data_IF_531279401267
#
_entry.id   IF_531279401267
#
_cell.length_a   1.000
_cell.length_b   1.000
_cell.length_c   1.000
_cell.angle_alpha   90.00
_cell.angle_beta   90.00
_cell.angle_gamma   90.00
#
_symmetry.space_group_name_H-M   'P 1'
#
loop_
_entity.id
_entity.type
_entity.pdbx_description
1 polymer ?
#
# COMPACT_ATOMS: atom_id res chain seq x y z
N UNK A 1 -55.57 -65.56 16.85
CA UNK A 1 -55.21 -66.21 17.64
C UNK A 1 -54.15 -65.34 18.25
N UNK A 2 -54.79 -64.88 19.07
CA UNK A 2 -54.15 -65.38 20.76
C UNK A 2 -53.27 -64.73 21.10
N UNK A 3 -52.61 -63.85 22.29
CA UNK A 3 -53.27 -63.36 23.15
C UNK A 3 -52.61 -62.78 24.23
N UNK A 4 -53.00 -61.75 24.61
CA UNK A 4 -52.66 -60.54 26.05
C UNK A 4 -51.60 -61.54 27.12
N UNK A 5 -50.87 -60.01 27.82
CA UNK A 5 -50.43 -60.44 28.82
C UNK A 5 -50.12 -58.76 29.25
N UNK A 6 -50.60 -58.12 30.24
CA UNK A 6 -50.51 -57.19 30.95
C UNK A 6 -49.60 -56.95 32.37
N UNK A 7 -48.59 -56.11 32.19
CA UNK A 7 -47.56 -56.49 33.81
C UNK A 7 -47.17 -54.79 33.83
N UNK A 8 -48.10 -53.86 34.57
CA UNK A 8 -47.02 -53.04 35.22
C UNK A 8 -46.28 -53.11 35.82
N UNK A 9 -45.48 -52.60 36.31
CA UNK A 9 -44.25 -52.17 37.24
C UNK A 9 -44.04 -50.39 37.28
N UNK A 10 -44.72 -50.04 38.46
CA UNK A 10 -43.63 -48.52 38.89
C UNK A 10 -42.47 -48.78 39.07
N UNK A 11 -41.54 -47.86 38.79
CA UNK A 11 -40.25 -47.34 38.85
C UNK A 11 -40.06 -46.09 39.28
N UNK A 12 -40.08 -45.52 40.31
CA UNK A 12 -39.84 -44.52 41.14
C UNK A 12 -38.44 -43.72 40.67
N UNK A 13 -38.37 -42.76 39.97
CA UNK A 13 -37.30 -42.18 39.81
C UNK A 13 -36.03 -41.55 41.22
N UNK A 14 -34.91 -41.61 40.61
CA UNK A 14 -33.88 -41.48 41.36
C UNK A 14 -33.71 -39.97 41.27
N UNK A 15 -33.37 -39.53 42.88
CA UNK A 15 -33.12 -38.27 43.33
C UNK A 15 -32.29 -37.47 42.48
N UNK A 16 -32.12 -35.94 42.35
CA UNK A 16 -30.90 -34.99 41.69
C UNK A 16 -29.87 -35.31 42.36
N UNK A 17 -28.88 -35.27 42.20
CA UNK A 17 -27.71 -34.96 43.01
C UNK A 17 -27.64 -33.64 43.00
N UNK A 18 -27.06 -33.24 44.11
CA UNK A 18 -26.31 -31.85 44.75
C UNK A 18 -25.51 -31.42 44.35
N UNK A 19 -25.26 -29.95 44.28
CA UNK A 19 -23.99 -29.27 43.67
C UNK A 19 -22.79 -29.72 44.71
N UNK A 20 -21.74 -30.12 43.89
CA UNK A 20 -20.44 -30.23 44.18
C UNK A 20 -19.91 -29.11 44.81
N UNK A 21 -19.26 -28.92 46.11
CA UNK A 21 -18.53 -27.57 45.90
C UNK A 21 -17.10 -27.63 44.85
N UNK A 22 -17.26 -26.59 44.31
CA UNK A 22 -15.77 -26.16 43.74
C UNK A 22 -14.76 -25.85 44.66
N UNK A 23 -13.27 -26.35 44.42
CA UNK A 23 -12.62 -25.73 45.14
C UNK A 23 -12.07 -24.54 45.37
N UNK A 24 -11.96 -24.09 46.59
CA UNK A 24 -11.78 -22.97 47.29
C UNK A 24 -10.47 -21.89 46.50
N UNK A 25 -10.63 -21.18 46.35
CA UNK A 25 -9.95 -20.02 45.26
C UNK A 25 -8.88 -19.56 46.36
N UNK A 26 -7.67 -19.46 45.58
CA UNK A 26 -6.01 -19.63 46.63
C UNK A 26 -6.31 -18.12 47.10
N UNK A 27 -6.17 -17.75 47.91
CA UNK A 27 -5.83 -15.83 47.97
C UNK A 27 -4.15 -15.64 48.24
N UNK A 28 -4.10 -15.03 46.78
CA UNK A 28 -2.54 -14.79 46.27
C UNK A 28 -2.82 -13.52 47.44
N UNK A 29 -1.79 -13.17 48.35
CA UNK A 29 -1.18 -11.99 49.37
C UNK A 29 -0.31 -11.39 48.03
N UNK A 30 -1.01 -10.24 47.61
CA UNK A 30 -0.11 -8.80 47.07
C UNK A 30 0.67 -8.36 48.18
N UNK A 31 1.99 -8.47 48.37
CA UNK A 31 2.86 -7.69 49.11
C UNK A 31 2.79 -6.10 48.53
N UNK A 32 2.64 -5.34 49.39
CA UNK A 32 2.55 -3.65 49.32
C UNK A 32 4.61 -3.75 48.62
N UNK A 33 5.11 -3.09 48.03
CA UNK A 33 6.50 -2.47 47.97
C UNK A 33 5.91 -1.61 46.94
N UNK A 34 5.48 -0.19 48.30
CA UNK A 34 4.84 1.54 47.88
C UNK A 34 6.14 1.92 46.94
N UNK A 35 6.92 1.75 45.50
CA UNK A 35 7.79 2.95 45.17
C UNK A 35 6.66 4.12 45.16
N UNK A 36 6.87 5.14 45.80
CA UNK A 36 6.28 6.33 46.11
C UNK A 36 6.42 7.42 44.16
N UNK A 37 5.51 7.51 43.63
CA UNK A 37 6.24 8.38 42.15
C UNK A 37 5.51 9.84 42.86
N UNK A 38 6.36 10.90 42.67
CA UNK A 38 6.17 12.18 42.93
C UNK A 38 5.48 12.23 41.57
N UNK A 39 3.89 12.58 42.20
CA UNK A 39 3.56 13.36 40.85
C UNK A 39 3.76 14.66 41.42
N UNK A 40 3.95 15.08 39.59
CA UNK A 40 4.79 16.55 39.78
C UNK A 40 3.06 16.78 38.73
N UNK A 41 2.79 18.00 39.97
CA UNK A 41 1.76 19.15 39.41
C UNK A 41 1.76 19.62 38.62
N UNK A 42 1.36 19.63 37.10
CA UNK A 42 1.91 20.60 36.36
C UNK A 42 0.86 22.03 36.46
N UNK A 43 1.04 22.77 36.58
CA UNK A 43 0.42 24.16 37.16
C UNK A 43 -0.23 24.39 35.57
N UNK A 44 -1.60 24.28 35.32
CA UNK A 44 -2.02 24.83 34.10
C UNK A 44 -2.14 26.97 34.13
N UNK A 45 -0.91 27.28 33.45
CA UNK A 45 -0.69 28.41 34.01
C UNK A 45 -0.20 28.79 32.35
N UNK A 46 -1.63 29.20 31.65
CA UNK A 46 -1.15 30.09 30.44
C UNK A 46 -0.66 31.34 30.09
N UNK A 47 0.51 31.74 29.81
CA UNK A 47 1.21 32.67 29.53
C UNK A 47 0.37 33.85 28.62
N UNK A 48 0.36 35.10 29.55
CA UNK A 48 -0.40 35.77 29.11
C UNK A 48 0.32 36.53 27.76
N UNK A 49 -0.25 37.46 27.33
CA UNK A 49 0.93 38.23 25.68
C UNK A 49 1.62 39.44 26.40
N UNK A 50 1.17 39.60 26.93
CA UNK A 50 1.84 40.81 27.55
C UNK A 50 3.18 40.64 28.12
N UNK A 51 3.85 39.71 28.45
CA UNK A 51 4.99 39.19 29.20
C UNK A 51 6.06 38.91 28.05
N UNK A 52 5.37 38.64 26.81
CA UNK A 52 6.44 38.58 25.58
C UNK A 52 6.86 39.85 24.76
N UNK A 53 6.50 41.33 25.59
CA UNK A 53 6.67 42.75 25.24
C UNK A 53 7.66 43.07 25.49
N UNK A 54 8.40 42.76 26.77
CA UNK A 54 9.30 43.03 27.71
C UNK A 54 10.60 42.54 27.42
N UNK A 55 10.56 41.46 26.73
CA UNK A 55 11.97 40.86 26.20
C UNK A 55 12.82 41.22 25.23
N UNK A 56 12.16 42.07 24.64
CA UNK A 56 12.63 42.27 23.11
C UNK A 56 13.11 43.61 23.15
N UNK A 57 13.33 44.52 24.12
CA UNK A 57 14.24 45.92 24.10
C UNK A 57 15.72 46.09 23.91
N UNK A 58 16.30 45.20 24.61
CA UNK A 58 18.11 45.36 24.48
C UNK A 58 18.93 44.74 23.78
N UNK A 59 18.08 44.87 22.28
CA UNK A 59 20.04 44.83 21.33
C UNK A 59 19.95 46.18 20.92
N UNK A 60 21.34 46.38 21.07
CA UNK A 60 21.53 47.87 20.94
C UNK A 60 22.45 47.92 19.49
N UNK A 61 22.20 48.15 18.60
CA UNK A 61 22.98 48.51 17.33
C UNK A 61 23.80 50.07 17.17
N UNK A 62 24.83 49.64 17.65
CA UNK A 62 26.09 50.45 17.48
C UNK A 62 26.13 51.07 15.79
N UNK A 63 25.90 52.03 15.89
CA UNK A 63 26.41 52.79 14.74
C UNK A 63 28.10 53.44 14.73
N UNK A 64 28.55 52.30 13.83
CA UNK A 64 29.94 52.53 13.41
C UNK A 64 29.66 53.04 12.09
N UNK A 65 29.09 54.64 11.78
CA UNK A 65 29.85 55.12 9.92
C UNK A 65 31.36 54.87 10.13
N UNK A 66 31.67 54.34 9.40
CA UNK A 66 33.03 54.56 8.41
C UNK A 66 32.93 55.02 7.35
N UNK A 67 33.33 56.04 6.97
CA UNK A 67 33.22 56.73 5.42
C UNK A 67 34.53 56.19 4.58
N UNK A 68 33.64 55.38 3.84
CA UNK A 68 34.74 54.48 2.43
C UNK A 68 34.09 54.71 1.56
N UNK A 69 35.18 55.92 0.95
CA UNK A 69 34.98 56.29 -0.66
C UNK A 69 34.29 55.25 -1.68
N UNK A 70 33.07 55.41 -2.15
CA UNK A 70 32.45 54.51 -3.47
C UNK A 70 33.20 54.54 -4.21
N UNK A 71 34.46 53.61 -4.77
CA UNK A 71 34.86 53.27 -5.94
C UNK A 71 33.74 52.36 -6.90
N UNK A 72 33.26 53.18 -8.10
CA UNK A 72 32.36 52.73 -9.25
C UNK A 72 33.24 51.95 -10.16
N UNK A 73 32.95 50.30 -9.76
CA UNK A 73 33.53 49.46 -10.30
C UNK A 73 32.04 49.02 -10.99
N UNK A 74 31.88 49.31 -12.36
CA UNK A 74 30.98 48.28 -13.46
C UNK A 74 31.07 47.28 -13.39
N UNK A 75 30.24 46.36 -12.78
CA UNK A 75 29.94 45.09 -13.11
C UNK A 75 29.28 44.95 -14.87
N UNK A 76 29.97 44.45 -15.23
CA UNK A 76 29.66 43.78 -16.50
C UNK A 76 28.99 43.16 -16.27
N UNK A 77 27.68 42.79 -15.84
CA UNK A 77 27.16 41.64 -15.88
C UNK A 77 26.87 40.87 -17.10
N UNK A 78 27.80 39.73 -17.39
CA UNK A 78 28.17 38.98 -18.65
C UNK A 78 27.14 38.66 -18.50
N UNK A 79 25.96 38.28 -19.36
CA UNK A 79 24.51 38.08 -19.70
C UNK A 79 24.54 36.70 -19.93
N UNK A 80 24.71 35.39 -19.07
CA UNK A 80 24.73 34.34 -19.23
C UNK A 80 23.66 33.81 -19.77
N UNK A 81 23.37 33.78 -20.89
CA UNK A 81 22.37 33.68 -21.95
C UNK A 81 21.70 32.10 -20.77
N UNK A 82 20.37 32.60 -19.96
CA UNK A 82 19.80 31.84 -19.52
C UNK A 82 19.21 30.85 -20.59
N UNK A 83 20.01 29.52 -20.62
CA UNK A 83 19.47 28.43 -21.87
C UNK A 83 17.74 28.51 -21.52
N UNK A 84 17.05 28.94 -22.24
CA UNK A 84 15.72 28.48 -22.39
C UNK A 84 15.47 26.99 -22.11
N UNK A 85 15.36 26.65 -21.19
CA UNK A 85 15.16 25.29 -20.74
C UNK A 85 14.50 24.14 -21.52
N UNK A 86 15.32 23.42 -22.27
CA UNK A 86 14.84 22.29 -23.01
C UNK A 86 13.69 21.63 -22.20
N UNK A 87 12.40 21.59 -23.06
CA UNK A 87 10.99 21.20 -22.53
C UNK A 87 11.65 19.38 -22.56
N UNK A 88 11.05 19.45 -20.76
CA UNK A 88 11.42 17.89 -20.55
C UNK A 88 11.11 17.00 -21.47
N UNK A 89 11.77 15.88 -21.56
CA UNK A 89 11.34 15.14 -22.50
C UNK A 89 10.77 13.79 -22.16
N UNK A 90 9.35 14.21 -22.93
CA UNK A 90 8.12 13.52 -22.30
C UNK A 90 8.07 12.37 -24.13
N UNK A 91 7.65 11.01 -23.68
CA UNK A 91 8.28 9.54 -24.47
C UNK A 91 6.79 9.42 -24.07
N UNK A 92 5.48 9.91 -23.52
CA UNK A 92 4.24 9.23 -24.01
C UNK A 92 3.61 9.16 -25.18
N UNK A 93 2.65 8.58 -25.45
CA UNK A 93 1.95 8.65 -26.83
C UNK A 93 0.73 9.04 -26.76
N UNK A 94 0.17 9.49 -25.07
CA UNK A 94 -0.98 9.89 -24.86
C UNK A 94 -1.02 10.69 -23.54
N UNK A 95 -1.59 11.47 -23.26
CA UNK A 95 -1.52 12.40 -21.69
C UNK A 95 -3.00 12.46 -21.74
N UNK A 96 -3.60 12.16 -20.42
CA UNK A 96 -4.97 11.87 -19.98
C UNK A 96 -4.94 13.48 -18.48
N UNK A 97 -5.66 14.86 -18.82
CA UNK A 97 -5.29 15.83 -18.52
C UNK A 97 -6.83 16.23 -17.85
N UNK A 98 -7.89 15.32 -17.68
CA UNK A 98 -9.00 15.72 -16.78
C UNK A 98 -9.11 16.09 -15.05
N UNK A 99 -8.27 15.34 -14.67
CA UNK A 99 -8.21 15.57 -13.10
C UNK A 99 -7.23 17.06 -13.20
N UNK A 100 -8.03 17.77 -11.90
CA UNK A 100 -7.82 18.98 -11.35
C UNK A 100 -6.89 18.83 -10.41
N UNK A 101 -6.36 18.06 -9.62
CA UNK A 101 -5.23 17.34 -8.61
C UNK A 101 -4.55 16.08 -9.20
N UNK A 102 -3.54 15.92 -7.84
CA UNK A 102 -2.93 14.80 -8.04
C UNK A 102 -4.22 13.50 -8.29
N UNK A 103 -3.03 12.55 -9.49
CA UNK A 103 -3.82 11.30 -9.56
C UNK A 103 -3.38 10.00 -8.90
N UNK A 104 -4.08 9.46 -7.83
CA UNK A 104 -3.54 8.31 -6.96
C UNK A 104 -3.26 7.28 -7.51
N UNK A 105 -4.25 6.52 -8.15
CA UNK A 105 -4.50 5.46 -8.65
C UNK A 105 -5.00 5.34 -10.09
N UNK A 106 -4.32 3.94 -10.81
CA UNK A 106 -4.72 3.56 -12.29
C UNK A 106 -5.01 2.11 -11.64
N UNK A 107 -5.74 1.68 -13.14
CA UNK A 107 -5.97 0.69 -13.50
C UNK A 107 -6.08 0.21 -15.25
N UNK A 108 -5.88 -0.73 -15.45
CA UNK A 108 -6.11 -0.99 -17.13
C UNK A 108 -7.19 -2.26 -16.64
N UNK A 109 -7.56 -2.28 -18.45
CA UNK A 109 -8.64 -3.29 -18.37
C UNK A 109 -8.32 -5.05 -18.57
N UNK A 110 -7.98 -5.65 -18.17
CA UNK A 110 -7.29 -6.63 -17.76
C UNK A 110 -7.65 -7.56 -19.16
N UNK A 111 -8.84 -7.32 -19.86
CA UNK A 111 -9.25 -8.61 -21.22
C UNK A 111 -8.75 -7.76 -22.41
N UNK A 112 -9.12 -6.38 -22.75
CA UNK A 112 -8.65 -5.80 -23.77
C UNK A 112 -7.64 -4.54 -23.68
N UNK A 113 -7.49 -4.41 -22.76
CA UNK A 113 -6.38 -3.62 -22.42
C UNK A 113 -6.28 -2.28 -23.25
N UNK A 114 -7.29 -1.76 -22.84
CA UNK A 114 -8.19 -0.88 -24.04
C UNK A 114 -9.19 0.29 -23.31
N UNK A 115 -8.80 -0.06 -21.91
CA UNK A 115 -9.75 1.61 -21.16
C UNK A 115 -8.69 1.21 -19.93
N UNK A 116 -8.57 2.72 -19.30
CA UNK A 116 -8.23 2.83 -18.00
C UNK A 116 -9.26 3.68 -17.17
N UNK A 117 -8.85 2.97 -15.93
CA UNK A 117 -9.16 4.03 -14.66
C UNK A 117 -8.32 4.44 -14.24
N UNK A 118 -8.90 5.73 -13.52
CA UNK A 118 -8.13 6.69 -12.90
C UNK A 118 -8.68 7.40 -11.69
N UNK A 119 -8.27 7.36 -10.50
CA UNK A 119 -8.99 8.07 -9.46
C UNK A 119 -7.68 9.21 -8.87
N UNK A 120 -8.72 10.51 -8.24
CA UNK A 120 -7.63 11.69 -7.93
C UNK A 120 -8.06 12.25 -6.81
N UNK A 121 -7.31 12.75 -6.16
CA UNK A 121 -7.00 13.99 -4.70
C UNK A 121 -8.67 15.27 -5.35
N UNK A 122 -9.37 14.75 -6.59
CA UNK A 122 -10.20 15.86 -7.36
C UNK A 122 -11.43 15.83 -6.65
N UNK A 123 -11.80 14.48 -5.87
CA UNK A 123 -12.74 13.38 -5.65
C UNK A 123 -13.44 12.86 -6.85
N UNK A 124 -12.55 12.65 -8.17
CA UNK A 124 -13.00 12.34 -9.41
C UNK A 124 -12.76 11.17 -9.29
N UNK A 125 -13.26 9.75 -10.22
CA UNK A 125 -12.71 8.94 -11.31
C UNK A 125 -13.35 8.94 -12.32
N UNK A 126 -12.54 8.92 -13.58
CA UNK A 126 -12.89 8.75 -15.17
C UNK A 126 -12.50 7.31 -15.64
N UNK A 127 -13.25 6.57 -15.91
CA UNK A 127 -13.51 5.69 -17.33
C UNK A 127 -12.81 6.54 -18.66
N UNK A 128 -11.59 5.99 -19.02
CA UNK A 128 -11.31 6.59 -20.49
C UNK A 128 -10.42 5.56 -21.40
N UNK A 129 -10.29 5.91 -22.80
CA UNK A 129 -9.86 4.99 -23.90
C UNK A 129 -8.25 5.09 -23.89
N UNK A 130 -7.36 4.43 -23.99
CA UNK A 130 -6.07 4.79 -24.05
C UNK A 130 -5.42 4.83 -25.09
N UNK A 131 -6.14 4.66 -26.45
CA UNK A 131 -6.03 5.16 -27.62
C UNK A 131 -6.00 6.40 -28.18
N UNK A 132 -7.26 7.19 -27.36
CA UNK A 132 -7.30 8.88 -27.97
C UNK A 132 -7.80 9.53 -26.54
N UNK A 133 -7.65 9.11 -25.22
CA UNK A 133 -8.15 9.80 -23.94
C UNK A 133 -9.66 9.85 -23.92
N UNK A 134 -10.51 9.22 -24.81
CA UNK A 134 -11.35 9.96 -25.16
C UNK A 134 -12.47 9.25 -23.49
N UNK A 135 -12.64 10.25 -22.83
CA UNK A 135 -13.82 9.68 -21.29
C UNK A 135 -14.83 9.08 -21.53
N UNK A 136 -15.10 8.10 -21.40
CA UNK A 136 -16.20 7.36 -21.12
C UNK A 136 -17.63 7.97 -20.09
N UNK A 137 -17.13 7.77 -19.56
CA UNK A 137 -17.52 8.58 -18.02
C UNK A 137 -16.79 9.01 -17.22
N UNK A 138 -17.45 9.48 -16.25
CA UNK A 138 -16.88 10.22 -15.02
C UNK A 138 -17.77 9.38 -13.85
N UNK A 139 -17.17 8.49 -12.89
CA UNK A 139 -17.26 8.39 -11.42
C UNK A 139 -17.80 9.33 -10.44
N UNK A 140 -19.22 9.34 -10.57
CA UNK A 140 -19.75 10.74 -9.15
C UNK A 140 -20.05 10.39 -7.98
N UNK A 141 -20.01 11.46 -7.31
CA UNK A 141 -20.63 11.15 -6.22
C UNK A 141 -19.35 10.73 -4.74
N UNK A 142 -18.22 10.55 -5.21
CA UNK A 142 -17.67 10.81 -3.98
C UNK A 142 -17.63 11.61 -3.38
N UNK A 143 -16.89 11.64 -2.02
CA UNK A 143 -16.59 12.45 -0.98
C UNK A 143 -15.42 13.20 -1.12
N UNK A 144 -14.10 12.17 -1.06
CA UNK A 144 -13.42 12.73 -0.47
C UNK A 144 -12.39 12.11 -1.83
N UNK A 145 -11.13 12.10 -1.79
CA UNK A 145 -10.10 11.97 -2.68
C UNK A 145 -9.87 10.44 -2.96
N UNK A 146 -10.25 10.03 -4.17
CA UNK A 146 -10.27 8.71 -4.99
C UNK A 146 -9.12 8.10 -4.53
N UNK A 147 -8.68 7.08 -3.81
CA UNK A 147 -7.65 6.53 -3.76
C UNK A 147 -7.46 4.97 -4.42
N UNK A 148 -8.48 4.39 -4.40
CA UNK A 148 -8.63 3.29 -5.19
C UNK A 148 -9.27 3.25 -5.99
N UNK A 149 -8.68 2.44 -7.57
CA UNK A 149 -9.83 2.25 -8.95
C UNK A 149 -9.19 0.81 -9.01
N UNK A 150 -10.45 -0.01 -9.55
CA UNK A 150 -9.59 -1.09 -10.42
C UNK A 150 -11.46 -1.71 -11.01
N UNK A 151 -10.87 -2.50 -12.45
CA UNK A 151 -11.17 -3.40 -13.20
C UNK A 151 -11.63 -5.06 -12.68
N UNK A 152 -13.05 -5.26 -12.54
CA UNK A 152 -12.63 -6.81 -12.13
C UNK A 152 -12.59 -7.73 -13.45
N UNK A 153 -12.14 -8.83 -12.83
CA UNK A 153 -11.68 -9.58 -14.08
C UNK A 153 -12.21 -10.26 -15.23
N UNK A 154 -13.25 -9.89 -15.61
CA UNK A 154 -13.59 -9.92 -16.83
C UNK A 154 -13.75 -8.30 -17.46
N UNK A 155 -13.61 -7.76 -16.59
CA UNK A 155 -13.93 -5.72 -17.50
C UNK A 155 -14.93 -5.40 -17.96
N UNK A 156 -16.35 -6.09 -16.59
CA UNK A 156 -17.48 -5.60 -16.94
C UNK A 156 -17.98 -4.99 -15.69
N UNK A 157 -17.02 -5.17 -14.89
CA UNK A 157 -17.16 -4.11 -13.55
C UNK A 157 -16.22 -3.13 -13.26
N UNK A 158 -15.87 -1.72 -12.87
CA UNK A 158 -15.15 -1.08 -12.28
C UNK A 158 -15.53 -0.72 -10.44
N UNK A 159 -14.68 -1.18 -9.53
CA UNK A 159 -14.30 -0.48 -8.27
C UNK A 159 -13.92 0.66 -8.18
N UNK A 160 -14.12 1.85 -6.94
CA UNK A 160 -13.49 3.63 -7.36
C UNK A 160 -14.02 2.89 -5.64
N UNK A 161 -12.74 3.68 -4.98
CA UNK A 161 -13.17 3.76 -3.11
C UNK A 161 -12.39 5.23 -3.27
N UNK A 162 -13.02 6.23 -1.95
CA UNK A 162 -12.50 7.14 -1.82
C UNK A 162 -11.87 7.11 -0.18
N UNK A 163 -10.91 7.74 0.09
CA UNK A 163 -10.25 8.25 1.32
C UNK A 163 -11.72 8.10 2.52
N UNK A 164 -12.72 8.56 2.26
CA UNK A 164 -13.67 8.61 3.74
C UNK A 164 -14.41 7.07 4.01
N UNK A 165 -14.25 6.35 2.78
CA UNK A 165 -14.94 4.83 2.71
C UNK A 165 -16.11 4.93 1.99
N UNK A 166 -16.37 6.06 1.41
CA UNK A 166 -17.66 5.34 0.34
C UNK A 166 -16.59 4.67 -0.60
N UNK A 167 -17.32 3.47 -0.88
CA UNK A 167 -17.07 2.64 -2.21
C UNK A 167 -17.98 2.27 -3.06
N UNK A 168 -17.93 1.97 -4.50
CA UNK A 168 -18.70 2.22 -5.32
C UNK A 168 -18.47 1.04 -6.90
N UNK A 169 -19.33 0.50 -7.77
CA UNK A 169 -18.88 -0.31 -8.41
C UNK A 169 -19.92 0.09 -9.25
N UNK A 170 -19.35 0.07 -10.63
CA UNK A 170 -20.20 1.06 -12.16
C UNK A 170 -19.82 -0.46 -12.82
N UNK A 171 -20.74 -0.01 -13.78
CA UNK A 171 -20.67 -1.36 -15.41
C UNK A 171 -19.76 -0.53 -16.11
N UNK A 172 -19.10 -1.13 -17.21
CA UNK A 172 -17.83 -0.44 -17.74
C UNK A 172 -19.41 -0.03 -18.87
N UNK A 173 -19.69 -0.90 -19.26
CA UNK A 173 -20.76 -0.64 -20.18
C UNK A 173 -21.95 0.56 -19.99
N UNK A 174 -22.25 1.48 -20.31
CA UNK A 174 -22.95 2.23 -20.07
C UNK A 174 -23.02 3.31 -18.63
N UNK A 175 -21.31 2.70 -17.76
CA UNK A 175 -21.14 4.16 -16.96
C UNK A 175 -22.19 3.90 -15.81
N UNK A 176 -23.21 2.69 -15.35
CA UNK A 176 -24.21 2.94 -14.57
C UNK A 176 -23.78 2.18 -13.43
N UNK A 177 -23.71 2.78 -11.89
CA UNK A 177 -23.63 2.68 -10.38
C UNK A 177 -24.24 1.55 -10.41
N UNK A 178 -23.99 0.09 -10.15
CA UNK A 178 -24.89 -1.10 -10.20
C UNK A 178 -24.81 -1.33 -8.13
N UNK A 179 -23.88 -0.82 -7.55
CA UNK A 179 -23.79 -1.01 -5.84
C UNK A 179 -23.00 0.02 -5.29
N UNK A 180 -22.91 0.62 -3.98
CA UNK A 180 -22.15 1.37 -3.04
C UNK A 180 -22.31 0.72 -1.99
N UNK A 181 -21.37 1.27 -0.85
CA UNK A 181 -21.34 0.92 0.56
C UNK A 181 -20.02 1.17 1.37
N UNK A 182 -20.52 2.08 2.27
CA UNK A 182 -20.03 2.74 3.08
C UNK A 182 -19.30 2.56 4.00
N UNK A 183 -17.53 2.57 4.41
CA UNK A 183 -17.24 1.98 5.54
C UNK A 183 -16.15 2.73 6.06
N UNK A 184 -15.21 2.42 7.03
CA UNK A 184 -14.40 3.28 7.60
C UNK A 184 -13.52 3.68 6.72
N UNK A 185 -12.37 4.58 6.77
CA UNK A 185 -11.23 4.80 5.83
C UNK A 185 -10.76 3.84 5.46
N UNK A 186 -10.57 4.29 3.89
CA UNK A 186 -10.14 2.81 3.01
C UNK A 186 -8.67 2.92 3.12
N UNK A 187 -8.25 1.65 3.42
CA UNK A 187 -6.44 2.11 2.92
C UNK A 187 -6.10 0.85 1.46
N UNK A 188 -7.32 0.17 1.13
CA UNK A 188 -6.81 -0.45 0.06
C UNK A 188 -8.19 -1.56 -0.51
N UNK A 189 -8.46 -1.81 -1.78
CA UNK A 189 -9.34 -2.57 -2.16
C UNK A 189 -8.61 -3.51 -3.54
N UNK A 190 -8.99 -4.48 -3.35
CA UNK A 190 -8.97 -5.13 -4.62
C UNK A 190 -10.15 -6.39 -5.12
N UNK A 191 -10.42 -6.72 -6.49
CA UNK A 191 -11.10 -7.53 -7.16
C UNK A 191 -10.85 -8.49 -6.71
N UNK A 192 -11.38 -10.16 -6.74
CA UNK A 192 -11.18 -11.50 -6.70
C UNK A 192 -10.77 -12.04 -8.33
N UNK A 193 -9.83 -12.98 -8.23
CA UNK A 193 -8.86 -13.31 -9.71
C UNK A 193 -10.33 -13.77 -10.36
N UNK A 194 -11.15 -14.43 -10.03
CA UNK A 194 -12.17 -14.98 -11.30
C UNK A 194 -13.88 -14.68 -10.61
N UNK A 195 -13.92 -13.80 -10.17
CA UNK A 195 -15.47 -13.76 -9.05
C UNK A 195 -15.16 -12.06 -9.16
N UNK A 196 -16.95 -11.44 -9.23
CA UNK A 196 -17.33 -10.41 -8.99
C UNK A 196 -17.92 -10.49 -7.26
N UNK A 197 -16.37 -10.48 -6.14
CA UNK A 197 -16.20 -10.38 -5.56
C UNK A 197 -15.27 -9.05 -4.96
N UNK A 198 -15.28 -8.29 -4.23
CA UNK A 198 -14.15 -7.43 -3.79
C UNK A 198 -13.79 -7.46 -2.20
N UNK A 199 -12.77 -7.18 -2.37
CA UNK A 199 -12.03 -7.17 -0.77
C UNK A 199 -11.38 -5.99 -0.41
N UNK A 200 -11.52 -5.31 0.85
CA UNK A 200 -11.34 -3.83 1.39
C UNK A 200 -10.60 -4.06 2.61
N UNK A 201 -9.58 -3.37 2.67
CA UNK A 201 -8.88 -3.00 4.04
C UNK A 201 -9.37 -1.68 4.77
N UNK A 202 -9.68 -1.59 5.58
CA UNK A 202 -10.03 -0.56 6.64
C UNK A 202 -8.97 -0.10 7.73
N UNK A 203 -8.76 1.23 7.84
CA UNK A 203 -7.95 2.20 8.68
C UNK A 203 -8.51 1.53 10.29
N UNK A 204 -10.26 1.24 10.26
CA UNK A 204 -10.29 0.11 12.12
C UNK A 204 -9.94 -1.21 12.00
N UNK A 205 -9.02 -1.95 10.80
CA UNK A 205 -8.10 -2.90 10.95
C UNK A 205 -9.37 -4.46 10.10
N UNK A 206 -10.49 -3.95 10.01
CA UNK A 206 -11.28 -4.87 9.39
C UNK A 206 -11.23 -5.22 7.99
N UNK A 207 -11.40 -6.26 7.65
CA UNK A 207 -11.11 -6.35 6.24
C UNK A 207 -12.69 -6.85 5.61
N UNK A 208 -13.22 -5.68 4.65
CA UNK A 208 -14.62 -6.13 4.32
C UNK A 208 -14.16 -7.16 2.91
N UNK A 209 -15.69 -7.93 2.75
CA UNK A 209 -15.44 -8.51 1.43
C UNK A 209 -17.01 -8.80 0.80
N UNK A 210 -17.51 -8.34 -0.23
CA UNK A 210 -18.75 -8.18 -0.78
C UNK A 210 -19.19 -8.63 -2.26
N UNK A 211 -20.09 -9.16 -2.27
CA UNK A 211 -20.47 -10.13 -3.62
C UNK A 211 -21.48 -8.94 -4.42
N UNK A 212 -20.58 -8.37 -5.35
CA UNK A 212 -21.08 -7.31 -6.48
C UNK A 212 -21.85 -8.33 -7.45
N UNK A 213 -23.13 -7.53 -7.80
CA UNK A 213 -23.93 -6.43 -7.28
C UNK A 213 -24.70 -6.70 -6.05
N UNK A 214 -25.15 -8.34 -5.58
CA UNK A 214 -25.90 -8.34 -4.57
C UNK A 214 -25.58 -7.60 -3.08
N UNK A 215 -24.05 -7.08 -2.84
CA UNK A 215 -24.57 -6.49 -1.77
C UNK A 215 -24.18 -7.24 -0.67
N UNK A 216 -24.27 -8.79 -0.74
CA UNK A 216 -23.71 -10.07 0.37
C UNK A 216 -22.46 -9.59 1.07
N UNK A 217 -22.58 -9.15 2.31
CA UNK A 217 -21.27 -9.05 3.00
C UNK A 217 -20.63 -10.30 3.83
N UNK A 218 -19.09 -9.97 3.97
CA UNK A 218 -19.00 -10.69 5.14
C UNK A 218 -17.24 -9.80 6.01
N UNK A 219 -17.42 -9.49 6.87
CA UNK A 219 -16.02 -9.05 8.04
C UNK A 219 -15.57 -10.05 8.25
N UNK A 220 -14.02 -9.80 8.12
CA UNK A 220 -13.13 -10.54 9.30
C UNK A 220 -12.85 -9.34 9.63
N UNK A 221 -12.39 -9.78 10.99
CA UNK A 221 -12.14 -8.55 12.26
C UNK A 221 -10.55 -9.30 12.47
N UNK A 222 -9.69 -7.94 12.21
CA UNK A 222 -8.28 -7.48 12.24
C UNK A 222 -8.12 -6.89 13.69
N UNK A 223 -6.97 -6.78 13.79
CA UNK A 223 -6.65 -6.48 14.78
C UNK A 223 -6.75 -4.58 15.02
N UNK A 224 -7.48 -3.99 16.34
CA UNK A 224 -8.01 -2.57 16.39
C UNK A 224 -6.33 -1.58 15.84
N UNK A 225 -5.82 -1.87 14.55
CA UNK A 225 -4.93 -0.76 13.92
C UNK A 225 -5.20 -0.98 12.32
N UNK A 226 -4.87 0.19 11.40
CA UNK A 226 -5.34 -0.22 9.84
C UNK A 226 -4.91 -1.10 9.55
N UNK A 227 -5.75 -1.97 8.40
CA UNK A 227 -5.12 -2.63 7.72
C UNK A 227 -4.85 -2.44 6.76
N UNK A 228 -2.98 -2.08 5.99
CA UNK A 228 -2.40 -1.13 5.34
C UNK A 228 -2.23 -2.03 4.13
N UNK A 229 -2.13 -3.48 3.69
CA UNK A 229 -2.27 -3.56 2.82
C UNK A 229 -2.46 -5.03 2.33
N UNK A 230 -3.54 -5.53 1.20
CA UNK A 230 -4.06 -6.70 1.27
C UNK A 230 -4.17 -7.40 -0.12
N UNK A 231 -4.11 -8.95 -0.73
CA UNK A 231 -4.10 -9.56 -1.57
C UNK A 231 -4.82 -10.73 -1.28
N UNK A 232 -5.67 -10.88 -2.23
CA UNK A 232 -6.04 -12.52 -2.84
C UNK A 232 -4.91 -13.38 -2.74
N UNK A 233 -4.99 -14.48 -2.41
CA UNK A 233 -4.43 -16.06 -3.19
C UNK A 233 -4.73 -15.94 -4.27
N UNK A 234 -4.01 -16.86 -4.90
CA UNK A 234 -4.54 -16.23 -6.34
C UNK A 234 -5.46 -17.72 -6.47
N UNK A 235 -5.52 -18.66 -5.70
CA UNK A 235 -6.50 -19.83 -5.48
C UNK A 235 -7.80 -19.27 -4.93
N UNK A 236 -8.54 -17.37 -4.67
CA UNK A 236 -9.28 -17.14 -4.87
C UNK A 236 -10.11 -17.26 -3.66
N UNK A 237 -9.42 -18.39 -2.40
CA UNK A 237 -9.96 -19.49 -1.26
C UNK A 237 -9.42 -18.18 0.08
N UNK A 238 -8.47 -17.39 -0.49
CA UNK A 238 -7.68 -16.94 0.83
C UNK A 238 -7.18 -15.33 0.82
N UNK A 239 -6.87 -14.72 1.34
CA UNK A 239 -6.71 -13.58 1.45
C UNK A 239 -4.99 -13.35 2.32
N UNK A 240 -3.98 -12.60 1.99
CA UNK A 240 -3.56 -11.99 2.98
C UNK A 240 -3.70 -10.87 3.36
N UNK A 241 -3.66 -10.52 4.42
CA UNK A 241 -3.48 -8.95 5.14
C UNK A 241 -2.34 -8.85 6.18
N UNK A 242 -1.91 -7.68 5.73
CA UNK A 242 -0.76 -6.77 6.30
C UNK A 242 -1.54 -5.66 7.80
N UNK A 243 -0.89 -5.13 8.37
CA UNK A 243 -1.53 -3.95 9.43
C UNK A 243 -0.56 -3.31 10.31
N UNK A 244 -0.69 -2.11 10.42
CA UNK A 244 -0.19 -1.34 10.97
C UNK A 244 0.81 -1.50 12.09
N UNK A 245 0.02 -2.83 13.12
CA UNK A 245 0.64 -3.21 14.14
C UNK A 245 2.56 -4.15 13.91
N UNK A 246 2.26 -4.09 12.34
CA UNK A 246 3.98 -5.19 11.96
C UNK A 246 3.30 -6.90 11.47
N UNK A 247 1.91 -6.92 12.34
CA UNK A 247 0.92 -8.20 12.09
C UNK A 247 0.51 -8.57 10.79
N UNK A 248 1.06 -9.90 10.34
CA UNK A 248 0.62 -10.81 9.00
C UNK A 248 -0.54 -11.21 9.39
N UNK A 249 -2.22 -11.66 8.54
CA UNK A 249 -2.99 -12.74 8.66
C UNK A 249 -2.96 -13.31 7.11
N UNK A 250 -3.27 -14.70 7.35
CA UNK A 250 -3.75 -15.13 6.13
C UNK A 250 -5.01 -15.91 6.33
N UNK A 251 -6.07 -14.88 5.79
CA UNK A 251 -7.72 -15.51 6.13
C UNK A 251 -7.71 -16.46 5.36
N UNK A 252 -8.55 -17.65 5.57
CA UNK A 252 -9.93 -18.58 4.77
C UNK A 252 -10.90 -17.48 4.82
N UNK A 253 -11.49 -17.49 3.32
CA UNK A 253 -12.46 -16.56 3.05
C UNK A 253 -13.95 -17.16 2.93
N UNK A 254 -13.59 -18.34 3.58
CA UNK A 254 -15.37 -19.38 3.35
C UNK A 254 -15.71 -19.78 4.86
N UNK A 255 -14.41 -19.48 5.41
CA UNK A 255 -14.76 -19.78 6.98
C UNK A 255 -14.59 -18.93 7.74
N UNK A 256 -14.06 -17.40 7.53
CA UNK A 256 -14.29 -16.05 7.97
C UNK A 256 -13.33 -16.22 9.43
N UNK A 257 -12.01 -17.08 9.44
CA UNK A 257 -10.85 -16.98 9.89
C UNK A 257 -9.67 -16.97 9.61
N UNK A 258 -8.72 -16.42 10.70
CA UNK A 258 -7.43 -16.44 10.07
C UNK A 258 -7.09 -17.74 10.36
N UNK A 259 -6.14 -18.30 8.93
CA UNK A 259 -5.82 -20.03 9.28
C UNK A 259 -4.29 -19.38 9.90
N UNK A 260 -3.47 -18.58 9.96
CA UNK A 260 -2.17 -18.13 10.43
C UNK A 260 -2.66 -16.71 10.66
N UNK A 261 -1.58 -16.03 11.58
CA UNK A 261 -1.65 -15.24 12.30
C UNK A 261 0.45 -14.79 12.86
N UNK A 262 1.11 -13.90 11.96
CA UNK A 262 2.58 -13.93 12.22
C UNK A 262 2.54 -12.31 12.94
N UNK A 263 2.94 -12.98 14.05
CA UNK A 263 3.38 -11.64 15.15
C UNK A 263 4.54 -11.68 16.01
N UNK A 264 4.97 -10.82 16.46
CA UNK A 264 6.17 -10.99 17.35
C UNK A 264 7.46 -11.03 16.78
N UNK A 265 8.24 -12.04 17.12
CA UNK A 265 9.09 -12.51 16.07
C UNK A 265 9.04 -13.10 14.90
N UNK A 266 7.64 -13.23 14.34
CA UNK A 266 7.32 -13.95 12.91
C UNK A 266 6.87 -12.70 12.14
N UNK A 267 6.61 -11.59 12.74
CA UNK A 267 5.27 -10.52 12.61
C UNK A 267 6.87 -9.57 12.17
N UNK A 268 6.41 -8.21 11.61
CA UNK A 268 7.14 -7.16 11.52
C UNK A 268 7.12 -6.14 12.52
N UNK A 269 8.65 -5.42 12.98
CA UNK A 269 8.61 -4.61 13.78
C UNK A 269 7.98 -3.01 13.37
N UNK A 270 7.60 -3.07 12.62
CA UNK A 270 6.57 -1.33 12.24
C UNK A 270 5.73 -2.15 10.97
N UNK A 271 5.01 -0.91 10.59
CA UNK A 271 3.92 -1.12 10.07
C UNK A 271 4.00 -1.83 8.60
N UNK A 272 3.28 -2.89 7.91
CA UNK A 272 3.47 -3.09 6.57
C UNK A 272 3.08 -2.36 5.40
N UNK A 273 3.77 -2.31 4.81
CA UNK A 273 3.48 -1.61 3.09
C UNK A 273 2.95 -2.31 2.40
N UNK A 274 3.32 -3.74 2.48
CA UNK A 274 3.44 -3.92 1.26
C UNK A 274 3.30 -5.87 1.10
N UNK A 275 2.21 -6.40 0.37
CA UNK A 275 2.53 -8.04 0.41
C UNK A 275 2.19 -8.36 -1.25
N UNK A 276 2.81 -9.21 -1.84
CA UNK A 276 2.37 -9.95 -2.93
C UNK A 276 2.88 -11.51 -2.79
N UNK A 277 1.99 -12.65 -3.72
CA UNK A 277 1.93 -13.53 -3.64
C UNK A 277 2.76 -14.25 -4.65
N UNK A 278 3.83 -15.72 -4.80
CA UNK A 278 3.85 -16.21 -6.13
C UNK A 278 2.68 -16.88 -6.57
N UNK A 279 2.54 -17.25 -7.86
CA UNK A 279 2.29 -17.88 -9.11
C UNK A 279 0.58 -18.67 -8.58
N UNK A 280 1.42 -19.68 -7.23
CA UNK A 280 0.68 -20.51 -7.18
C UNK A 280 0.19 -20.55 -5.79
N UNK A 281 0.42 -19.46 -4.79
CA UNK A 281 -0.01 -18.90 -3.36
C UNK A 281 0.90 -20.05 -2.45
N UNK A 282 1.73 -20.32 -2.61
CA UNK A 282 1.95 -21.53 -1.75
C UNK A 282 3.66 -20.30 -0.71
N UNK A 283 3.98 -18.90 -1.43
CA UNK A 283 4.67 -18.64 -0.93
C UNK A 283 3.89 -16.33 -1.04
N UNK A 284 4.47 -15.80 0.31
CA UNK A 284 4.34 -14.88 -0.44
C UNK A 284 5.26 -13.61 0.72
N UNK A 285 5.36 -12.85 0.00
CA UNK A 285 6.50 -11.67 0.46
C UNK A 285 5.20 -10.51 1.30
N UNK A 286 6.54 -10.09 2.50
CA UNK A 286 5.92 -9.07 3.23
C UNK A 286 6.89 -7.74 3.55
N UNK A 287 6.46 -7.10 3.18
CA UNK A 287 6.95 -5.64 3.12
C UNK A 287 7.01 -4.41 4.03
N UNK A 288 8.04 -4.26 4.79
CA UNK A 288 7.17 -3.22 6.18
C UNK A 288 8.60 -1.80 6.30
N UNK A 289 7.49 -0.96 6.58
CA UNK A 289 8.74 0.01 7.15
C UNK A 289 10.00 -0.21 7.99
N UNK A 290 10.08 -1.32 8.30
CA UNK A 290 10.83 -1.70 9.37
C UNK A 290 12.53 -2.18 8.35
N UNK A 291 12.38 -1.96 7.14
CA UNK A 291 13.19 -2.14 6.21
C UNK A 291 13.20 -3.77 5.89
N UNK A 292 12.39 -4.31 6.31
CA UNK A 292 12.51 -5.99 6.35
C UNK A 292 11.51 -6.46 5.36
N UNK A 293 12.24 -7.71 4.45
CA UNK A 293 11.07 -8.32 3.49
C UNK A 293 11.39 -9.93 4.38
N UNK A 294 9.87 -10.34 4.66
CA UNK A 294 9.73 -11.40 4.87
C UNK A 294 8.97 -12.34 3.74
N UNK A 295 9.29 -13.94 3.83
CA UNK A 295 8.97 -14.58 2.58
C UNK A 295 8.29 -15.48 3.94
N UNK A 296 7.13 -15.79 3.60
CA UNK A 296 5.96 -16.67 4.05
C UNK A 296 5.63 -17.49 3.70
N UNK A 297 5.38 -19.31 4.17
CA UNK A 297 4.90 -20.00 3.26
C UNK A 297 3.11 -20.01 3.80
N UNK A 298 2.51 -20.03 2.65
CA UNK A 298 1.22 -20.13 3.22
C UNK A 298 0.27 -21.08 3.64
N UNK A 299 0.85 -22.48 3.47
CA UNK A 299 0.57 -23.73 3.98
C UNK A 299 0.60 -23.88 5.41
N UNK A 300 1.68 -23.43 6.24
CA UNK A 300 1.76 -23.64 7.70
C UNK A 300 2.07 -22.14 8.51
N UNK A 301 2.24 -21.41 7.61
CA UNK A 301 2.15 -19.16 8.37
C UNK A 301 3.51 -19.65 8.98
N UNK A 302 4.92 -19.85 8.11
CA UNK A 302 6.09 -20.40 8.62
C UNK A 302 6.90 -19.03 8.22
N UNK A 303 7.68 -18.30 8.45
CA UNK A 303 8.63 -17.51 7.68
C UNK A 303 9.59 -18.42 7.65
N UNK A 304 9.88 -18.30 5.79
CA UNK A 304 10.69 -19.03 5.17
C UNK A 304 12.14 -18.56 4.60
N UNK A 305 12.09 -17.19 5.39
CA UNK A 305 13.17 -16.33 4.48
C UNK A 305 13.25 -15.17 4.41
N UNK A 306 14.00 -14.40 4.78
CA UNK A 306 14.42 -13.15 5.77
C UNK A 306 15.45 -12.36 4.16
N UNK A 307 14.92 -10.93 3.86
CA UNK A 307 15.57 -10.69 2.57
C UNK A 307 15.96 -9.17 3.58
N UNK A 308 17.46 -8.67 3.50
CA UNK A 308 18.09 -7.49 4.05
C UNK A 308 18.66 -6.87 2.71
N UNK A 309 18.97 -5.80 2.84
CA UNK A 309 20.17 -4.61 2.16
C UNK A 309 21.00 -4.57 3.07
N UNK A 310 21.73 -4.40 2.56
CA UNK A 310 23.14 -4.45 3.39
C UNK A 310 23.30 -2.85 4.01
N UNK A 311 22.79 -1.40 2.96
CA UNK A 311 22.50 0.01 3.65
C UNK A 311 22.30 -0.09 4.35
N UNK A 312 21.29 -1.29 5.32
CA UNK A 312 20.58 -1.09 6.61
C UNK A 312 21.24 -1.19 7.87
N UNK A 313 22.82 -1.87 7.26
CA UNK A 313 24.09 -1.99 8.47
C UNK A 313 25.07 -0.74 8.42
N UNK A 314 25.29 0.51 7.27
CA UNK A 314 26.10 1.09 7.15
C UNK A 314 26.35 2.48 6.82
N UNK A 315 24.43 2.76 6.68
CA UNK A 315 23.98 4.25 6.85
C UNK A 315 23.07 4.37 7.82
N UNK A 316 22.99 4.47 8.69
CA UNK A 316 21.99 5.57 9.53
C UNK A 316 22.55 7.36 9.24
N UNK A 317 22.83 7.53 8.52
CA UNK A 317 22.88 8.84 7.85
C UNK A 317 21.69 9.81 9.43
N UNK A 318 22.53 10.23 10.28
CA UNK A 318 21.52 10.46 11.54
C UNK A 318 21.27 12.12 11.01
N UNK A 319 20.46 12.42 10.43
CA UNK A 319 19.80 14.24 10.65
C UNK A 319 20.33 14.87 12.06
N UNK A 320 20.67 15.76 11.63
CA UNK A 320 20.92 16.51 13.10
C UNK A 320 20.37 16.51 14.16
N UNK A 321 19.20 16.08 13.96
CA UNK A 321 17.65 15.22 14.83
C UNK A 321 18.03 14.29 15.58
N UNK A 322 18.81 13.03 15.24
CA UNK A 322 18.98 11.78 15.92
C UNK A 322 17.92 10.72 15.31
N UNK A 323 17.05 11.18 14.88
CA UNK A 323 16.51 10.23 14.07
C UNK A 323 17.42 9.47 12.60
N UNK A 324 17.43 7.97 12.64
CA UNK A 324 17.74 7.22 11.94
C UNK A 324 17.02 7.35 10.96
N UNK A 325 17.24 7.54 9.14
CA UNK A 325 16.41 7.66 8.05
C UNK A 325 15.67 5.96 7.87
N UNK A 326 14.80 5.59 8.35
CA UNK A 326 14.21 4.14 7.29
C UNK A 326 14.09 4.37 6.14
N UNK A 327 14.82 3.05 5.37
CA UNK A 327 14.35 2.95 4.31
C UNK A 327 13.61 2.33 4.20
N UNK A 328 11.91 2.39 4.23
CA UNK A 328 10.88 1.51 3.90
C UNK A 328 11.49 0.75 3.01
N UNK A 329 10.45 -0.30 2.99
CA UNK A 329 10.07 -1.10 1.64
C UNK A 329 8.52 -0.67 1.04
N UNK A 330 8.83 -0.46 0.02
CA UNK A 330 7.54 0.04 -0.93
C UNK A 330 6.47 -0.52 -1.55
N UNK A 331 7.55 -1.38 -2.16
CA UNK A 331 6.80 -2.53 -3.38
C UNK A 331 7.50 -3.58 -3.19
N UNK A 332 7.27 -4.79 -3.67
CA UNK A 332 8.03 -5.97 -3.88
C UNK A 332 6.99 -6.92 -4.88
N UNK A 333 7.51 -7.97 -5.52
CA UNK A 333 6.58 -8.99 -6.28
C UNK A 333 7.92 -10.09 -6.70
N UNK A 334 7.06 -11.45 -7.40
CA UNK A 334 7.79 -12.68 -7.56
C UNK A 334 7.50 -12.48 -9.11
N UNK A 335 8.85 -13.01 -9.73
CA UNK A 335 9.08 -13.41 -10.72
C UNK A 335 8.17 -14.51 -11.10
N UNK A 336 7.40 -14.70 -12.49
CA UNK A 336 6.56 -15.85 -12.67
C UNK A 336 7.28 -16.82 -13.32
N UNK A 337 8.67 -16.47 -13.81
CA UNK A 337 9.19 -17.24 -14.97
C UNK A 337 10.42 -17.76 -14.32
N UNK A 338 11.10 -17.17 -13.70
CA UNK A 338 12.44 -17.73 -12.70
C UNK A 338 12.05 -17.41 -11.49
N UNK A 339 13.14 -18.27 -10.37
CA UNK A 339 12.99 -18.27 -9.15
C UNK A 339 13.55 -16.57 -8.50
N UNK A 340 12.91 -15.68 -8.49
CA UNK A 340 13.70 -14.12 -8.55
C UNK A 340 12.20 -13.62 -7.55
N UNK A 341 12.70 -12.98 -6.74
CA UNK A 341 11.86 -11.81 -6.35
C UNK A 341 12.85 -10.01 -6.10
N UNK A 342 11.58 -9.43 -6.70
CA UNK A 342 11.99 -7.96 -6.65
C UNK A 342 11.60 -7.31 -5.14
N UNK A 343 12.14 -6.49 -4.61
CA UNK A 343 11.99 -5.06 -3.52
C UNK A 343 12.48 -3.95 -3.95
N UNK A 344 11.47 -3.16 -4.11
CA UNK A 344 11.39 -1.77 -4.24
C UNK A 344 11.56 -1.09 -3.42
N UNK A 345 12.83 0.09 -2.92
CA UNK A 345 12.71 0.55 -1.17
C UNK A 345 13.00 2.27 -1.40
N UNK A 346 12.07 2.95 -0.51
CA UNK A 346 12.11 4.33 -0.67
C UNK A 346 13.33 5.28 -0.76
N UNK A 347 14.58 4.82 -0.91
CA UNK A 347 16.07 5.29 -1.22
C UNK A 347 16.45 5.35 -3.05
N UNK A 348 15.13 4.54 -3.53
CA UNK A 348 15.26 4.40 -4.93
C UNK A 348 15.72 2.88 -5.30
N UNK A 349 16.27 2.23 -3.97
CA UNK A 349 16.87 0.92 -4.23
C UNK A 349 16.16 0.04 -4.98
N UNK A 350 16.19 -0.83 -5.91
CA UNK A 350 15.55 -2.10 -6.55
C UNK A 350 17.16 -3.50 -6.38
N UNK A 351 16.30 -4.33 -5.61
CA UNK A 351 16.86 -5.25 -4.56
C UNK A 351 16.23 -6.50 -5.34
N UNK A 352 17.07 -7.23 -6.48
CA UNK A 352 16.59 -8.46 -6.69
C UNK A 352 17.56 -9.99 -6.00
N UNK A 353 16.24 -10.44 -5.76
CA UNK A 353 16.80 -11.83 -5.05
C UNK A 353 16.83 -13.33 -5.93
N UNK A 354 17.38 -14.49 -5.40
CA UNK A 354 17.40 -15.38 -5.91
C UNK A 354 16.72 -16.27 -4.17
N UNK A 355 14.99 -16.17 -4.57
CA UNK A 355 14.37 -17.07 -3.72
C UNK A 355 15.04 -18.58 -3.26
N UNK A 356 15.53 -19.08 -3.86
CA UNK A 356 16.31 -20.70 -3.78
C UNK A 356 17.21 -20.47 -2.94
N UNK A 357 18.38 -19.44 -3.62
CA UNK A 357 19.17 -19.48 -2.20
C UNK A 357 19.15 -18.38 -1.42
N UNK A 358 18.23 -17.53 -1.48
CA UNK A 358 17.82 -16.27 -0.27
C UNK A 358 18.85 -15.21 -0.28
N UNK A 359 19.95 -15.11 -1.84
CA UNK A 359 21.26 -14.02 -1.86
C UNK A 359 20.67 -12.69 -2.78
N UNK A 360 21.12 -11.92 -2.39
CA UNK A 360 20.91 -10.62 -2.80
C UNK A 360 21.50 -11.12 -4.90
N UNK A 361 21.24 -10.82 -6.28
CA UNK A 361 21.69 -11.14 -6.79
C UNK A 361 22.00 -9.58 -7.78
N UNK A 362 21.37 -8.96 -7.66
CA UNK A 362 21.58 -7.36 -8.48
C UNK A 362 20.88 -7.04 -7.23
N UNK A 363 21.47 -4.79 -7.19
CA UNK A 363 21.11 -3.93 -7.03
C UNK A 363 21.35 -2.71 -7.73
N UNK A 364 20.03 -2.32 -8.29
CA UNK A 364 19.70 -1.03 -9.52
C UNK A 364 19.35 0.09 -8.58
N UNK A 365 19.60 1.29 -8.80
CA UNK A 365 19.47 1.96 -8.08
C UNK A 365 18.75 3.29 -9.02
N UNK A 366 17.59 3.89 -8.76
CA UNK A 366 16.75 4.87 -9.21
C UNK A 366 17.27 6.68 -8.54
N UNK A 367 17.23 7.14 -8.63
CA UNK A 367 17.29 8.83 -8.76
C UNK A 367 16.46 9.30 -7.09
N UNK A 368 15.42 8.69 -7.09
CA UNK A 368 14.77 8.67 -5.92
C UNK A 368 13.36 7.46 -5.78
N UNK A 369 13.02 7.31 -4.58
CA UNK A 369 12.12 6.58 -3.84
C UNK A 369 11.57 5.42 -4.98
N UNK A 370 11.44 4.57 -5.07
CA UNK A 370 10.30 3.18 -5.48
C UNK A 370 9.05 3.10 -5.02
N UNK A 371 8.40 3.62 -5.97
CA UNK A 371 6.82 3.46 -5.67
C UNK A 371 6.40 2.08 -5.70
N UNK A 372 6.47 1.97 -6.95
CA UNK A 372 5.62 0.63 -7.40
C UNK A 372 6.70 -0.22 -8.28
N UNK A 373 6.46 -1.31 -8.23
CA UNK A 373 7.16 -2.94 -9.17
C UNK A 373 6.09 -3.89 -9.48
N UNK A 374 6.44 -4.06 -11.07
CA UNK A 374 5.14 -4.55 -11.44
C UNK A 374 6.27 -5.79 -12.36
N UNK A 375 6.16 -7.18 -12.29
CA UNK A 375 6.41 -8.13 -13.58
C UNK A 375 6.17 -8.27 -14.07
N UNK A 376 6.36 -8.21 -15.81
CA UNK A 376 6.06 -9.13 -16.72
C UNK A 376 5.73 -10.23 -16.39
N UNK A 377 4.58 -10.94 -16.68
CA UNK A 377 3.96 -12.73 -16.76
C UNK A 377 5.08 -13.26 -17.73
N UNK A 378 5.20 -13.00 -18.62
CA UNK A 378 5.88 -13.78 -20.24
C UNK A 378 7.37 -13.59 -19.65
N UNK A 379 7.97 -12.55 -18.99
CA UNK A 379 9.47 -12.38 -18.94
C UNK A 379 10.20 -12.44 -17.73
N UNK A 380 11.55 -12.39 -17.50
CA UNK A 380 12.00 -11.81 -16.31
C UNK A 380 12.83 -10.45 -16.21
N UNK A 381 11.39 -9.54 -17.05
CA UNK A 381 11.69 -8.23 -17.32
C UNK A 381 10.77 -7.36 -16.03
N UNK A 382 11.03 -6.89 -15.21
CA UNK A 382 10.70 -6.04 -13.79
C UNK A 382 10.62 -4.42 -14.35
N UNK A 383 9.20 -3.85 -14.12
CA UNK A 383 8.85 -2.49 -14.53
C UNK A 383 9.18 -1.99 -12.71
N UNK A 384 9.74 -0.91 -12.90
CA UNK A 384 9.21 -0.05 -11.44
C UNK A 384 9.16 1.48 -11.94
N UNK A 385 8.11 2.10 -10.98
CA UNK A 385 7.72 3.61 -11.28
C UNK A 385 8.78 4.59 -9.71
N UNK A 386 8.98 5.70 -10.36
CA UNK A 386 9.95 6.23 -9.04
C UNK A 386 9.06 8.02 -8.79
N UNK A 387 9.45 8.16 -7.58
CA UNK A 387 9.25 9.41 -7.22
C UNK A 387 9.92 10.58 -8.27
N UNK A 388 10.81 10.37 -8.99
CA UNK A 388 11.36 11.06 -10.02
C UNK A 388 10.66 11.14 -11.02
N UNK A 389 9.79 10.90 -11.36
CA UNK A 389 8.36 10.45 -12.26
C UNK A 389 8.75 9.97 -13.75
N UNK A 390 9.79 8.74 -13.65
CA UNK A 390 10.12 7.86 -14.30
C UNK A 390 9.74 6.61 -14.04
N UNK A 391 9.45 5.98 -15.36
CA UNK A 391 9.02 4.10 -15.06
C UNK A 391 10.55 3.98 -16.10
N UNK A 392 10.70 2.94 -15.61
CA UNK A 392 12.25 2.18 -15.23
C UNK A 392 11.97 0.56 -15.55
N UNK A 393 12.85 0.34 -16.95
CA UNK A 393 12.08 -1.62 -17.57
C UNK A 393 14.27 -2.09 -16.66
N UNK A 394 13.75 -3.02 -16.18
CA UNK A 394 15.40 -3.90 -15.39
C UNK A 394 15.17 -5.42 -16.30
N UNK A 395 16.51 -5.88 -17.08
CA UNK A 395 16.53 -7.59 -16.87
C UNK A 395 16.58 -8.12 -15.30
N UNK A 396 16.13 -8.60 -15.26
CA UNK A 396 16.07 -9.27 -13.24
C UNK A 396 17.95 -10.12 -13.59
N UNK A 397 17.69 -10.59 -14.68
CA UNK A 397 19.07 -11.60 -14.80
C UNK A 397 20.19 -10.90 -15.09
N UNK A 398 20.50 -9.48 -15.52
CA UNK A 398 21.53 -9.16 -15.42
C UNK A 398 21.71 -7.66 -14.99
N UNK A 399 20.44 -7.33 -14.05
CA UNK A 399 20.95 -6.27 -13.50
C UNK A 399 20.60 -5.26 -14.09
N UNK A 400 20.49 -4.69 -15.31
CA UNK A 400 20.57 -3.92 -16.33
C UNK A 400 19.03 -3.36 -16.71
N UNK A 401 19.67 -2.09 -16.41
CA UNK A 401 18.32 -1.48 -17.42
C UNK A 401 17.85 -1.11 -18.63
N UNK A 402 17.16 -1.71 -19.33
CA UNK A 402 16.59 -1.92 -20.69
C UNK A 402 16.33 -0.80 -20.97
N UNK A 403 15.13 0.23 -20.55
CA UNK A 403 14.86 1.20 -21.18
C UNK A 403 14.67 2.25 -19.94
N UNK A 404 14.22 3.19 -20.02
CA UNK A 404 13.60 4.50 -19.50
C UNK A 404 12.26 5.33 -20.06
N UNK A 405 11.10 5.69 -19.15
CA UNK A 405 10.14 6.37 -19.82
C UNK A 405 10.04 7.50 -18.70
N UNK A 406 10.16 9.05 -19.67
CA UNK A 406 10.28 10.08 -18.81
C UNK A 406 9.04 10.78 -19.55
N UNK A 407 8.34 12.04 -19.05
CA UNK A 407 7.43 12.55 -19.18
C UNK A 407 6.12 13.21 -18.17
N UNK A 408 6.50 12.67 -16.61
CA UNK A 408 5.74 13.26 -15.75
C UNK A 408 6.84 14.22 -14.91
N UNK A 409 6.16 15.71 -14.54
CA UNK A 409 6.52 16.85 -13.85
C UNK A 409 6.74 16.88 -12.78
N UNK A 410 6.07 15.56 -12.02
CA UNK A 410 6.11 15.16 -10.28
C UNK A 410 5.99 13.83 -10.57
N UNK A 411 6.20 13.17 -9.34
CA UNK A 411 5.99 12.00 -8.64
C UNK A 411 5.30 10.96 -9.54
N UNK A 412 5.21 9.91 -10.21
CA UNK A 412 4.63 8.93 -10.42
C UNK A 412 4.15 7.83 -8.68
N UNK A 413 2.61 8.02 -8.59
CA UNK A 413 1.72 7.40 -7.49
C UNK A 413 1.26 6.20 -7.87
N UNK A 414 1.15 5.94 -9.02
CA UNK A 414 0.66 4.12 -9.21
C UNK A 414 0.77 3.83 -10.90
N UNK A 415 0.84 2.73 -11.35
CA UNK A 415 1.12 2.28 -12.58
C UNK A 415 0.44 1.20 -12.93
N UNK A 416 -0.10 0.97 -14.24
CA UNK A 416 -0.47 -0.22 -14.45
C UNK A 416 0.32 -0.57 -16.22
N UNK A 417 0.15 -2.15 -15.73
CA UNK A 417 0.55 -3.03 -17.01
C UNK A 417 -0.23 -3.71 -17.60
N UNK A 418 -0.30 -3.56 -19.22
CA UNK A 418 -1.20 -4.69 -19.51
C UNK A 418 -0.57 -6.15 -19.81
N UNK A 419 -1.08 -7.39 -20.23
CA UNK A 419 -1.12 -8.44 -20.05
C UNK A 419 0.35 -8.69 -20.71
N UNK A 420 0.79 -8.33 -22.08
CA UNK A 420 1.85 -8.32 -22.73
C UNK A 420 2.54 -7.46 -22.11
N UNK A 421 2.45 -6.28 -21.70
CA UNK A 421 3.48 -5.40 -20.79
C UNK A 421 4.02 -4.86 -22.32
N UNK A 422 3.51 -4.41 -23.08
CA UNK A 422 3.59 -3.54 -24.26
C UNK A 422 2.89 -1.77 -24.07
N UNK A 423 2.64 -1.67 -22.90
CA UNK A 423 1.57 -0.72 -22.55
C UNK A 423 1.80 -0.37 -20.96
N UNK A 424 2.06 0.92 -20.67
CA UNK A 424 2.27 1.16 -19.55
C UNK A 424 1.58 2.43 -19.40
N UNK A 425 0.51 2.27 -18.23
CA UNK A 425 -0.37 3.37 -17.93
C UNK A 425 -0.28 4.12 -16.83
N UNK A 426 0.50 5.35 -16.49
CA UNK A 426 0.61 6.02 -15.29
C UNK A 426 0.04 7.16 -14.38
N UNK A 427 0.09 6.72 -12.99
CA UNK A 427 -0.84 7.96 -12.47
C UNK A 427 0.29 9.23 -11.94
N UNK A 428 0.06 9.92 -11.67
CA UNK A 428 1.44 11.05 -11.54
C UNK A 428 0.15 12.56 -10.46
N UNK A 429 1.29 12.68 -9.49
CA UNK A 429 1.21 13.90 -8.97
C UNK A 429 1.28 15.38 -9.79
N UNK A 430 1.26 15.31 -11.17
CA UNK A 430 1.40 16.39 -11.88
C UNK A 430 -0.30 16.32 -12.70
N UNK A 431 -1.13 15.60 -11.80
CA UNK A 431 -2.55 16.12 -12.17
C UNK A 431 -3.05 15.33 -13.58
N UNK A 432 -1.83 14.52 -14.08
CA UNK A 432 -1.77 13.66 -15.44
C UNK A 432 -2.19 12.38 -15.04
N UNK A 433 -2.69 11.50 -16.12
CA UNK A 433 -2.53 10.01 -16.35
C UNK A 433 -1.46 9.95 -17.54
N UNK A 434 -0.52 9.02 -17.97
CA UNK A 434 0.31 9.05 -19.11
C UNK A 434 0.04 7.78 -19.98
N UNK A 435 0.44 7.58 -20.69
CA UNK A 435 0.51 6.06 -21.73
C UNK A 435 1.43 6.36 -22.41
N UNK A 436 1.94 5.00 -22.17
CA UNK A 436 3.80 4.83 -22.68
C UNK A 436 3.22 3.58 -23.70
N UNK A 437 3.95 3.51 -24.49
CA UNK A 437 3.93 1.81 -25.84
C UNK A 437 5.80 1.57 -25.31
N UNK A 438 5.38 0.49 -24.83
CA UNK A 438 6.78 -0.30 -24.60
C UNK A 438 7.72 -0.60 -26.00
N UNK A 439 8.74 -0.36 -26.42
CA UNK A 439 9.45 -1.18 -27.45
C UNK A 439 10.51 -1.48 -26.93
N UNK A 440 10.78 -2.92 -27.54
CA UNK A 440 11.93 -3.39 -27.12
C UNK A 440 12.37 -4.22 -28.35
N UNK A 441 13.88 -4.16 -28.38
CA UNK A 441 14.47 -4.25 -29.45
C UNK A 441 14.42 -6.03 -30.03
N UNK A 442 14.16 -6.59 -29.10
CA UNK A 442 13.75 -8.30 -28.90
C UNK A 442 12.96 -9.13 -29.53
N UNK A 443 11.35 -8.12 -29.21
CA UNK A 443 10.26 -8.49 -29.88
C UNK A 443 9.97 -8.32 -31.47
#
# INVERSE_FOLDING_TARGET
>A
MEGAGAGGGGGSAPPSPEPEEGPAAAQVEFHDDEEIIEVLELNDAEPNADDLADEMEDVDFGDEAEDGEMRDEEWETEDEGVEEGAEPHDDSELTFSKHTASVFCVSLDPKESCLAVTGGEDDKAYIWRISDGETLFECPGHKDSVTCAAFSHDSTLVATGDMSGLLKAWKVEGGQEVWSFEVGDLEWLQWHPCAHVLLAGTADGNTWMWKIPSGECKTFQGPNCPATCGQFLPDGKKAVVGYEDGSVRIWDLKQGNAVHVLKGADGHTGPLTCVASNADGSLVLTGSVDCDTKMVNTANGKVVGLFKTESNVSKASRREDGEAESNSVESLGFCSVLPLAAVGYLDGTLAIYDISTQTLRHRCQHESGIVQLLWEDSSPVVYTCSLDGAVRLWDSRSGKMISEYCGHTAEILDFALNKDASIVVTASGDHKAKVFCVQRPDR
#
